data_IF_663600812162
#
_entry.id   IF_663600812162
#
_cell.length_a   1.000
_cell.length_b   1.000
_cell.length_c   1.000
_cell.angle_alpha   90.00
_cell.angle_beta   90.00
_cell.angle_gamma   90.00
#
_symmetry.space_group_name_H-M   'P 1'
#
loop_
_entity.id
_entity.type
_entity.pdbx_description
1 polymer ?
#
# COMPACT_ATOMS: atom_id res chain seq x y z
N UNK A 1 -22.16 -23.09 -8.79
CA UNK A 1 -21.30 -24.29 -8.95
C UNK A 1 -20.05 -24.24 -9.69
N UNK A 2 -20.20 -24.22 -10.96
CA UNK A 2 -18.60 -24.92 -12.37
C UNK A 2 -17.74 -23.63 -11.48
N UNK A 3 -17.71 -22.16 -11.09
CA UNK A 3 -16.77 -20.90 -10.93
C UNK A 3 -15.92 -21.30 -9.25
N UNK A 4 -16.69 -21.75 -8.49
CA UNK A 4 -15.49 -22.15 -7.08
C UNK A 4 -15.19 -23.66 -6.88
N UNK A 5 -15.68 -24.41 -8.14
CA UNK A 5 -14.48 -25.58 -8.25
C UNK A 5 -12.97 -25.56 -9.07
N UNK A 6 -13.75 -24.37 -10.31
CA UNK A 6 -12.08 -24.02 -10.67
C UNK A 6 -11.00 -23.29 -9.79
N UNK A 7 -11.21 -22.31 -8.94
CA UNK A 7 -11.25 -21.34 -7.93
C UNK A 7 -10.44 -22.43 -6.81
N UNK A 8 -10.76 -23.55 -6.50
CA UNK A 8 -10.34 -24.28 -5.46
C UNK A 8 -9.59 -25.11 -5.98
N UNK A 9 -9.30 -25.33 -7.48
CA UNK A 9 -8.27 -26.43 -8.33
C UNK A 9 -7.07 -25.49 -8.14
N UNK A 10 -7.26 -24.18 -9.17
CA UNK A 10 -6.62 -23.16 -9.24
C UNK A 10 -5.43 -22.95 -7.85
N UNK A 11 -5.99 -22.86 -6.79
CA UNK A 11 -5.51 -22.46 -5.59
C UNK A 11 -4.84 -23.51 -4.78
N UNK A 12 -5.28 -24.85 -5.25
CA UNK A 12 -4.32 -26.47 -4.87
C UNK A 12 -3.35 -26.37 -5.42
N UNK A 13 -3.45 -26.31 -6.90
CA UNK A 13 -2.16 -26.11 -7.87
C UNK A 13 -1.17 -25.01 -7.00
N UNK A 14 -1.68 -23.88 -7.08
CA UNK A 14 -0.49 -22.93 -6.28
C UNK A 14 -0.12 -23.44 -5.30
N UNK A 15 -0.61 -23.91 -4.45
CA UNK A 15 -0.08 -24.38 -3.08
C UNK A 15 0.86 -25.56 -3.06
N UNK A 16 0.55 -26.47 -4.43
CA UNK A 16 1.34 -26.96 -4.71
C UNK A 16 2.94 -27.26 -5.10
N UNK A 17 2.60 -25.74 -5.47
CA UNK A 17 3.94 -24.93 -5.96
C UNK A 17 5.25 -24.27 -5.06
N UNK A 18 6.38 -24.38 -5.46
CA UNK A 18 7.72 -24.09 -4.24
C UNK A 18 7.57 -22.37 -4.30
N UNK A 19 7.48 -21.90 -5.78
CA UNK A 19 7.68 -20.62 -6.22
C UNK A 19 6.51 -19.44 -5.68
N UNK A 20 5.24 -20.11 -5.57
CA UNK A 20 4.62 -19.00 -4.96
C UNK A 20 4.45 -19.32 -3.21
N UNK A 21 5.13 -20.17 -2.51
CA UNK A 21 5.78 -20.34 -1.27
C UNK A 21 6.79 -19.24 -1.18
N UNK A 22 8.00 -19.23 -2.02
CA UNK A 22 8.66 -18.80 -1.73
C UNK A 22 8.14 -16.82 -1.86
N UNK A 23 7.10 -16.52 -3.18
CA UNK A 23 6.71 -15.09 -3.20
C UNK A 23 6.24 -14.74 -1.89
N UNK A 24 5.31 -15.47 -1.05
CA UNK A 24 4.40 -15.64 0.31
C UNK A 24 5.87 -15.27 1.09
N UNK A 25 6.51 -15.68 0.58
CA UNK A 25 7.63 -15.19 2.61
C UNK A 25 8.16 -13.94 1.52
N UNK A 26 8.58 -13.47 0.64
CA UNK A 26 9.27 -12.44 0.00
C UNK A 26 8.14 -11.37 0.46
N UNK A 27 6.84 -11.60 0.28
CA UNK A 27 5.83 -10.46 0.40
C UNK A 27 5.66 -10.31 2.42
N UNK A 28 5.93 -11.12 2.86
CA UNK A 28 5.77 -11.08 4.46
C UNK A 28 7.24 -10.29 4.88
N UNK A 29 8.37 -10.55 4.43
CA UNK A 29 9.49 -9.84 4.82
C UNK A 29 9.36 -8.41 4.51
N UNK A 30 9.16 -8.03 2.75
CA UNK A 30 8.52 -7.07 1.93
C UNK A 30 7.94 -5.87 3.30
N UNK A 31 6.51 -6.46 3.60
CA UNK A 31 5.51 -5.65 4.45
C UNK A 31 5.94 -5.40 5.63
N UNK A 32 6.80 -6.28 6.36
CA UNK A 32 7.30 -6.03 7.45
C UNK A 32 8.84 -5.19 7.64
N UNK A 33 8.99 -4.99 6.71
CA UNK A 33 10.67 -3.93 6.22
C UNK A 33 9.73 -2.91 6.42
N UNK A 34 8.36 -2.59 5.47
CA UNK A 34 7.42 -1.60 5.54
C UNK A 34 7.13 -0.67 6.69
N UNK A 35 6.96 -1.49 7.48
CA UNK A 35 6.18 -1.31 9.33
C UNK A 35 7.44 -0.75 10.01
N UNK A 36 8.75 -2.32 9.93
CA UNK A 36 9.55 -1.45 10.86
C UNK A 36 10.16 -0.10 11.22
N UNK A 37 10.63 0.29 9.84
CA UNK A 37 11.28 1.48 9.80
C UNK A 37 10.19 2.47 10.37
N UNK A 38 9.07 2.51 9.88
CA UNK A 38 7.79 3.52 10.10
C UNK A 38 7.72 3.44 11.25
N UNK A 39 7.17 2.22 11.81
CA UNK A 39 7.27 2.03 13.49
C UNK A 39 8.44 2.41 14.39
N UNK A 40 9.46 1.87 14.19
CA UNK A 40 10.81 2.22 14.88
C UNK A 40 10.79 4.45 15.08
N UNK A 41 10.48 4.87 14.18
CA UNK A 41 10.51 6.12 13.81
C UNK A 41 9.51 7.17 15.11
N UNK A 42 8.59 6.45 15.18
CA UNK A 42 7.10 6.53 15.85
C UNK A 42 7.27 6.42 17.33
N UNK A 43 7.79 5.22 17.63
CA UNK A 43 8.32 4.84 19.10
C UNK A 43 9.38 6.00 19.36
N UNK A 44 10.62 6.11 18.58
CA UNK A 44 11.68 7.23 18.84
C UNK A 44 10.43 9.19 19.31
N UNK A 45 9.47 9.14 18.90
CA UNK A 45 9.38 10.15 19.17
C UNK A 45 9.51 11.02 17.82
N UNK A 46 9.95 10.58 16.85
CA UNK A 46 10.63 11.73 15.63
C UNK A 46 9.29 11.47 14.83
N UNK A 47 9.21 12.40 13.86
CA UNK A 47 8.54 12.94 12.87
C UNK A 47 8.84 12.07 11.81
N UNK A 48 7.79 11.27 11.36
CA UNK A 48 7.53 10.49 10.37
C UNK A 48 7.72 10.99 9.23
N UNK A 49 8.56 10.87 8.07
CA UNK A 49 8.93 11.51 6.94
C UNK A 49 9.29 13.17 6.98
N UNK A 50 10.33 12.99 8.07
CA UNK A 50 10.87 14.18 8.37
C UNK A 50 11.13 15.12 7.31
N UNK A 51 11.31 14.46 6.18
CA UNK A 51 11.36 15.42 4.52
C UNK A 51 10.61 16.38 3.94
N UNK A 52 9.20 15.49 4.39
CA UNK A 52 8.46 16.08 3.92
C UNK A 52 7.43 17.57 4.55
N UNK A 53 7.37 18.63 3.67
CA UNK A 53 6.98 19.96 4.39
C UNK A 53 5.82 19.57 5.42
N UNK A 54 5.57 20.62 5.91
CA UNK A 54 4.87 20.60 6.57
C UNK A 54 3.18 20.94 6.04
N UNK A 55 3.88 22.48 5.49
CA UNK A 55 2.33 22.50 4.42
C UNK A 55 1.88 21.89 3.41
N UNK A 56 2.48 20.94 3.19
CA UNK A 56 2.24 19.36 2.17
C UNK A 56 0.74 18.89 2.42
N UNK A 57 -0.18 18.84 2.08
CA UNK A 57 -1.20 18.53 2.44
C UNK A 57 -1.33 17.11 3.45
N UNK A 58 -0.46 16.07 3.53
CA UNK A 58 0.07 14.93 4.14
C UNK A 58 0.81 15.47 5.21
N UNK A 59 1.62 16.46 5.18
CA UNK A 59 2.52 17.05 5.85
C UNK A 59 1.64 17.52 7.04
N UNK A 60 0.44 18.77 7.13
CA UNK A 60 -0.11 18.61 8.18
C UNK A 60 -1.39 17.84 8.68
N UNK A 61 -1.39 16.65 8.39
CA UNK A 61 -2.00 15.73 8.76
C UNK A 61 -1.12 14.54 9.43
N UNK A 62 0.34 14.40 9.38
CA UNK A 62 1.71 13.96 9.85
C UNK A 62 1.62 14.82 11.47
N UNK A 63 2.06 15.86 10.94
CA UNK A 63 2.36 16.99 12.30
C UNK A 63 1.14 16.70 12.96
N UNK A 64 0.31 17.21 12.71
CA UNK A 64 -1.07 16.79 13.44
C UNK A 64 -0.94 15.55 14.69
N UNK A 65 -0.87 14.29 13.97
CA UNK A 65 -0.97 13.11 14.32
C UNK A 65 0.79 12.73 15.15
N UNK A 66 1.41 13.53 14.55
CA UNK A 66 2.92 13.55 15.72
C UNK A 66 2.23 13.93 16.86
N UNK A 67 1.78 15.06 16.67
CA UNK A 67 1.46 15.97 17.87
C UNK A 67 0.39 15.41 18.98
N UNK A 68 0.33 13.92 18.65
CA UNK A 68 -0.90 13.25 19.80
C UNK A 68 -0.03 12.36 20.55
N UNK A 69 1.37 12.49 19.84
CA UNK A 69 2.15 12.01 21.39
C UNK A 69 2.04 10.34 22.01
N UNK A 70 1.32 9.98 22.95
CA UNK A 70 1.08 8.92 23.28
C UNK A 70 0.44 7.66 21.80
N UNK A 71 -0.92 8.77 21.45
CA UNK A 71 -1.71 8.10 20.22
C UNK A 71 -0.38 7.85 19.26
N UNK A 72 0.51 8.69 18.82
CA UNK A 72 1.23 8.58 17.85
C UNK A 72 2.62 7.01 18.17
N UNK A 73 2.34 6.91 19.16
CA UNK A 73 3.90 5.70 20.13
C UNK A 73 3.31 4.79 19.75
N UNK A 74 1.54 4.62 20.00
CA UNK A 74 0.75 3.47 20.00
C UNK A 74 0.37 3.05 18.44
N UNK A 75 0.35 4.08 17.42
CA UNK A 75 0.78 3.55 16.06
C UNK A 75 2.07 2.95 15.87
N UNK A 76 3.40 3.16 16.63
CA UNK A 76 4.11 2.66 15.93
C UNK A 76 4.95 1.44 16.40
N UNK A 77 3.98 0.98 17.66
CA UNK A 77 4.09 -0.50 19.05
C UNK A 77 3.47 -0.89 17.81
N UNK A 78 1.71 -1.01 17.96
CA UNK A 78 1.45 -1.46 16.86
C UNK A 78 1.74 -2.35 14.93
N UNK A 79 2.23 -1.33 14.66
CA UNK A 79 3.21 -1.21 13.24
C UNK A 79 4.53 -2.45 13.80
N UNK A 80 4.95 -2.23 14.80
CA UNK A 80 6.39 -3.06 15.04
C UNK A 80 5.59 -3.96 15.30
N UNK A 81 4.70 -4.85 16.17
CA UNK A 81 4.38 -5.86 16.89
C UNK A 81 3.70 -6.31 15.12
N UNK A 82 2.76 -5.99 14.38
CA UNK A 82 2.35 -6.61 13.25
C UNK A 82 3.51 -6.79 12.39
N UNK A 83 4.55 -5.98 12.34
CA UNK A 83 5.84 -6.93 11.79
C UNK A 83 6.41 -8.23 12.05
N UNK A 84 6.49 -8.35 13.42
CA UNK A 84 6.77 -9.45 14.21
C UNK A 84 6.00 -10.12 13.95
N UNK A 85 4.63 -9.79 13.55
CA UNK A 85 3.56 -11.16 13.70
C UNK A 85 3.37 -11.72 11.91
N UNK A 86 4.13 -11.05 11.19
CA UNK A 86 4.36 -11.58 9.77
C UNK A 86 5.50 -12.49 9.87
N UNK A 87 6.71 -12.30 10.21
CA UNK A 87 7.90 -12.51 10.14
C UNK A 87 7.77 -14.37 10.82
N UNK A 88 6.92 -14.40 11.67
CA UNK A 88 6.63 -15.63 12.41
C UNK A 88 5.71 -16.30 11.88
N UNK A 89 6.04 -17.58 11.09
CA UNK A 89 5.20 -18.05 10.14
C UNK A 89 3.63 -18.44 10.52
N UNK A 90 3.84 -19.20 12.21
CA UNK A 90 2.35 -19.38 12.56
C UNK A 90 1.90 -18.39 12.61
N UNK A 91 2.11 -16.91 12.90
CA UNK A 91 0.89 -16.09 13.77
C UNK A 91 0.83 -14.81 12.34
N UNK A 92 1.65 -15.34 10.98
CA UNK A 92 1.62 -14.18 10.00
C UNK A 92 0.46 -14.38 9.62
N UNK A 93 -1.07 -15.07 9.32
CA UNK A 93 -2.05 -14.49 9.44
C UNK A 93 -2.76 -13.29 10.20
N UNK A 94 -2.65 -13.32 11.62
CA UNK A 94 -2.80 -12.72 12.09
C UNK A 94 -2.35 -11.59 11.72
N UNK A 95 -1.19 -11.36 11.63
CA UNK A 95 -0.17 -10.25 11.40
C UNK A 95 -0.88 -9.84 9.81
N UNK A 96 -0.95 -10.65 8.79
CA UNK A 96 -1.89 -10.19 7.42
C UNK A 96 -3.24 -9.71 7.95
N UNK A 97 -4.19 -9.99 8.43
CA UNK A 97 -5.48 -9.69 8.80
C UNK A 97 -5.36 -8.19 9.63
N UNK A 98 -4.46 -7.75 10.83
CA UNK A 98 -4.20 -6.60 11.03
C UNK A 98 -3.69 -5.61 10.41
N UNK A 99 -2.70 -5.83 9.64
CA UNK A 99 -2.28 -5.31 8.44
C UNK A 99 -2.93 -4.68 7.96
N UNK A 100 -3.92 -5.43 6.74
CA UNK A 100 -4.86 -5.03 5.95
C UNK A 100 -5.34 -3.52 6.19
N UNK A 101 -6.42 -3.48 7.40
CA UNK A 101 -7.00 -1.87 7.17
C UNK A 101 -6.32 -0.77 7.51
N UNK A 102 -5.03 -1.44 7.94
CA UNK A 102 -4.20 -0.10 8.23
C UNK A 102 -3.53 0.08 6.92
N UNK A 103 -2.78 -0.73 6.27
CA UNK A 103 -2.32 -0.18 5.04
C UNK A 103 -3.09 0.06 3.75
N UNK A 104 -4.49 -0.11 3.78
CA UNK A 104 -6.00 -0.02 3.27
C UNK A 104 -6.08 1.77 3.15
N UNK A 105 -5.99 2.15 4.65
CA UNK A 105 -6.11 3.34 4.86
C UNK A 105 -5.00 4.20 4.53
N UNK A 106 -3.65 3.61 4.56
CA UNK A 106 -2.66 4.50 4.33
C UNK A 106 -2.55 4.56 2.94
N UNK A 107 -3.05 3.89 1.89
CA UNK A 107 -3.14 3.82 0.88
C UNK A 107 -4.41 4.68 0.11
N UNK A 108 -5.39 4.66 0.92
CA UNK A 108 -6.72 5.83 0.74
C UNK A 108 -5.80 7.23 0.86
N UNK A 109 -5.22 7.51 2.26
CA UNK A 109 -4.77 8.61 2.34
C UNK A 109 -3.68 9.21 1.49
N UNK A 110 -3.15 8.37 0.89
CA UNK A 110 -2.02 8.50 0.20
C UNK A 110 -2.20 9.16 -1.63
N UNK A 111 -3.84 8.78 -1.96
CA UNK A 111 -4.43 9.12 -2.88
C UNK A 111 -4.97 10.17 -2.51
N UNK A 112 -5.75 10.49 -1.85
CA UNK A 112 -6.33 11.44 -1.01
C UNK A 112 -5.58 13.03 -1.08
N UNK A 113 -4.32 12.69 -0.83
CA UNK A 113 -3.22 13.91 -0.50
C UNK A 113 -2.71 13.92 -1.49
N UNK A 114 -2.56 12.82 -2.66
CA UNK A 114 -1.65 13.06 -4.31
C UNK A 114 -0.17 12.96 -3.91
N UNK A 115 0.00 12.01 -2.56
CA UNK A 115 1.55 11.71 -1.72
C UNK A 115 2.79 11.16 -2.91
N UNK A 116 3.63 10.90 -3.17
CA UNK A 116 4.52 10.55 -3.96
C UNK A 116 4.74 9.19 -3.38
N UNK A 117 4.86 8.63 -2.24
CA UNK A 117 4.49 7.34 -1.61
C UNK A 117 3.47 6.18 -1.86
N UNK A 118 2.44 7.34 -2.71
CA UNK A 118 0.90 6.46 -3.21
C UNK A 118 1.60 5.62 -4.23
N UNK A 119 2.62 5.05 -4.97
CA UNK A 119 3.13 3.85 -5.41
C UNK A 119 3.27 2.53 -4.49
N UNK A 120 3.95 3.19 -3.75
CA UNK A 120 4.56 2.04 -2.85
C UNK A 120 3.56 1.75 -2.07
N UNK A 121 2.58 2.39 -1.42
CA UNK A 121 1.52 2.20 -0.44
C UNK A 121 0.49 0.76 -0.91
N UNK A 122 0.64 1.30 -2.33
CA UNK A 122 -0.55 0.09 -3.39
C UNK A 122 -0.09 -0.97 -3.58
N UNK A 123 1.37 -1.11 -3.88
CA UNK A 123 2.15 -2.35 -3.75
C UNK A 123 2.16 -3.20 -2.91
N UNK A 124 2.33 -2.25 -1.59
CA UNK A 124 1.89 -3.07 0.25
C UNK A 124 1.05 -3.48 0.31
N UNK A 125 -0.25 -2.96 -0.14
CA UNK A 125 -1.79 -2.94 -0.03
C UNK A 125 -1.64 -4.79 -0.82
N UNK A 126 -1.71 -4.25 -1.92
CA UNK A 126 -1.52 -5.56 -3.44
C UNK A 126 -1.09 -6.80 -2.26
N UNK A 127 0.20 -6.50 -2.31
CA UNK A 127 1.35 -7.70 -1.41
C UNK A 127 0.22 -8.47 0.19
N UNK A 128 -0.12 -7.57 1.04
CA UNK A 128 -1.11 -8.20 1.63
C UNK A 128 -2.16 -8.70 1.38
N UNK A 129 -2.82 -8.20 0.55
CA UNK A 129 -4.04 -9.03 -0.53
C UNK A 129 -3.67 -10.49 -1.34
N UNK A 130 -2.53 -10.59 -1.54
CA UNK A 130 -2.05 -11.54 -1.82
C UNK A 130 -1.48 -12.53 -0.69
N UNK A 131 -1.45 -12.21 0.53
CA UNK A 131 -1.16 -12.88 1.46
C UNK A 131 -2.44 -13.19 2.25
N UNK A 132 -3.23 -12.88 2.45
CA UNK A 132 -4.51 -13.22 2.34
C UNK A 132 -5.20 -13.98 1.55
N UNK A 133 -5.71 -14.10 0.27
CA UNK A 133 -5.84 -15.37 -0.72
C UNK A 133 -4.67 -16.21 -0.30
N UNK A 134 -3.64 -15.95 -0.30
CA UNK A 134 -2.93 -17.58 0.43
C UNK A 134 -3.00 -18.16 1.51
N UNK A 135 -3.40 -17.05 2.46
CA UNK A 135 -3.84 -17.85 3.76
C UNK A 135 -5.68 -18.53 3.49
N UNK A 136 -6.12 -18.02 3.12
CA UNK A 136 -7.95 -18.19 2.63
C UNK A 136 -8.09 -19.44 3.71
N UNK A 137 -7.79 -20.91 2.69
CA UNK A 137 -8.41 -22.19 3.98
C UNK A 137 -7.90 -21.73 5.34
N UNK A 138 -6.99 -21.26 5.80
CA UNK A 138 -6.98 -20.82 6.97
C UNK A 138 -8.15 -19.80 7.96
N UNK A 139 -8.41 -18.90 6.91
CA UNK A 139 -9.37 -17.71 7.41
C UNK A 139 -10.66 -18.62 6.94
N UNK A 140 -10.89 -19.10 6.12
CA UNK A 140 -12.05 -20.21 6.07
C UNK A 140 -12.40 -21.42 6.94
N UNK A 141 -11.26 -21.45 7.79
CA UNK A 141 -11.62 -22.27 9.01
C UNK A 141 -11.60 -21.65 10.12
N UNK A 142 -11.68 -19.81 10.37
CA UNK A 142 -11.77 -19.16 11.65
C UNK A 142 -13.54 -18.79 11.13
N UNK A 143 -13.74 -18.48 10.15
CA UNK A 143 -15.11 -17.55 10.26
C UNK A 143 -16.25 -18.49 10.10
N UNK A 144 -17.06 -18.46 11.26
CA UNK A 144 -18.56 -19.23 11.41
C UNK A 144 -19.65 -19.49 10.40
N UNK A 145 -19.27 -19.68 8.60
CA UNK A 145 -19.78 -19.90 7.67
C UNK A 145 -19.40 -21.33 7.73
N UNK A 146 -20.47 -22.03 7.75
CA UNK A 146 -21.27 -23.21 7.81
C UNK A 146 -20.28 -24.02 7.04
N UNK A 147 -19.52 -25.03 7.73
CA UNK A 147 -18.34 -25.83 7.07
C UNK A 147 -18.92 -27.16 6.29
N UNK A 148 -19.22 -27.17 4.97
CA UNK A 148 -19.85 -28.23 4.13
C UNK A 148 -18.27 -29.02 4.56
N UNK A 149 -18.56 -29.99 5.20
CA UNK A 149 -17.84 -30.79 5.66
C UNK A 149 -16.81 -31.80 3.89
N UNK A 150 -15.95 -30.97 3.12
CA UNK A 150 -15.30 -31.73 1.94
C UNK A 150 -14.63 -32.70 3.43
N UNK A 151 -15.09 -33.66 3.70
CA UNK A 151 -14.40 -35.12 3.97
C UNK A 151 -13.40 -35.67 3.08
N UNK A 152 -12.16 -35.37 3.33
CA UNK A 152 -11.27 -36.57 2.56
C UNK A 152 -10.56 -35.81 1.65
N UNK A 153 -9.65 -34.80 1.87
CA UNK A 153 -8.79 -34.55 1.36
C UNK A 153 -7.07 -35.15 2.40
N UNK A 154 -7.30 -35.90 2.43
CA UNK A 154 -6.02 -36.71 3.16
C UNK A 154 -4.91 -35.35 2.42
N UNK A 155 -3.74 -35.04 3.18
CA UNK A 155 -2.36 -34.25 2.98
C UNK A 155 -1.69 -35.71 2.63
N UNK A 156 -1.98 -36.10 1.26
CA UNK A 156 -0.58 -36.90 0.72
C UNK A 156 0.23 -35.54 0.38
N UNK A 157 1.62 -35.28 0.74
CA UNK A 157 2.47 -34.89 0.64
C UNK A 157 2.90 -35.10 -0.74
N UNK A 158 1.68 -34.20 -1.89
CA UNK A 158 2.31 -34.31 -3.11
C UNK A 158 3.69 -33.42 -3.25
N UNK A 159 4.95 -34.36 -3.98
CA UNK A 159 6.16 -33.35 -3.81
C UNK A 159 5.78 -31.87 -4.84
N UNK A 160 6.08 -30.80 -4.29
CA UNK A 160 6.24 -29.72 -4.56
C UNK A 160 6.68 -29.41 -5.85
N UNK A 161 5.72 -29.15 -6.86
CA UNK A 161 6.20 -28.45 -8.55
C UNK A 161 7.15 -27.57 -8.22
N UNK A 162 8.24 -27.64 -9.15
CA UNK A 162 9.47 -26.77 -9.09
C UNK A 162 9.22 -26.17 -10.78
N UNK A 163 8.34 -26.29 -11.22
CA UNK A 163 8.16 -25.41 -12.54
C UNK A 163 7.55 -24.71 -12.17
N UNK A 164 8.52 -22.81 -12.74
CA UNK A 164 8.62 -21.72 -12.26
C UNK A 164 6.76 -21.18 -13.31
N UNK A 165 6.08 -20.73 -12.23
CA UNK A 165 4.47 -20.15 -12.77
C UNK A 165 5.11 -19.06 -13.97
N UNK A 166 5.34 -18.79 -14.78
CA UNK A 166 5.41 -17.60 -16.16
C UNK A 166 4.56 -16.42 -16.21
N UNK A 167 3.39 -17.27 -16.08
CA UNK A 167 2.24 -16.24 -16.32
C UNK A 167 1.86 -15.77 -14.89
N UNK A 168 2.32 -16.27 -13.88
CA UNK A 168 2.00 -15.42 -12.05
C UNK A 168 3.03 -14.48 -12.69
N UNK A 169 3.64 -14.74 -12.36
CA UNK A 169 5.27 -13.43 -12.43
C UNK A 169 5.22 -12.62 -13.22
N UNK A 170 4.17 -13.02 -14.66
CA UNK A 170 3.96 -11.71 -15.89
C UNK A 170 3.27 -11.05 -15.09
N UNK A 171 2.09 -11.37 -14.43
CA UNK A 171 0.71 -11.10 -13.87
C UNK A 171 1.25 -9.97 -12.86
N UNK A 172 2.38 -10.30 -11.96
CA UNK A 172 2.94 -9.81 -11.22
C UNK A 172 3.62 -8.21 -11.21
N UNK A 173 4.28 -8.77 -12.45
CA UNK A 173 5.61 -7.58 -13.50
C UNK A 173 4.10 -6.24 -14.07
N UNK A 174 3.40 -6.95 -14.67
CA UNK A 174 2.25 -6.41 -15.59
C UNK A 174 1.78 -5.32 -14.46
N UNK A 175 1.03 -5.61 -13.31
CA UNK A 175 0.72 -5.08 -12.37
C UNK A 175 1.53 -4.20 -11.79
N UNK A 176 2.78 -4.09 -11.40
CA UNK A 176 3.59 -3.17 -10.69
C UNK A 176 3.56 -2.21 -12.09
N UNK A 177 3.67 -2.67 -13.72
CA UNK A 177 4.06 -1.59 -14.44
C UNK A 177 2.47 -0.82 -14.19
N UNK A 178 1.57 -1.07 -14.16
CA UNK A 178 0.01 -0.71 -14.75
C UNK A 178 0.23 0.16 -13.28
N UNK A 179 0.32 -0.36 -11.77
CA UNK A 179 0.61 1.03 -10.42
C UNK A 179 1.60 2.25 -11.00
N UNK A 180 2.65 1.99 -11.48
CA UNK A 180 3.44 2.75 -12.22
C UNK A 180 2.45 4.13 -13.31
N UNK A 181 2.32 3.63 -14.21
CA UNK A 181 1.82 3.70 -15.44
C UNK A 181 0.47 4.67 -15.49
N UNK A 182 -0.57 4.09 -13.80
CA UNK A 182 -1.78 4.68 -14.15
C UNK A 182 -1.75 5.86 -12.86
N UNK A 183 -0.74 5.33 -11.91
CA UNK A 183 -0.06 6.64 -11.02
C UNK A 183 0.61 7.78 -11.61
N UNK A 184 1.49 8.11 -12.78
CA UNK A 184 1.78 8.93 -13.75
C UNK A 184 0.99 9.90 -14.44
N UNK A 185 -0.21 9.24 -14.86
CA UNK A 185 -1.68 9.93 -16.06
C UNK A 185 -2.72 10.53 -14.73
N UNK A 186 -2.86 9.72 -13.52
CA UNK A 186 -3.95 10.05 -12.30
C UNK A 186 -3.96 11.09 -12.07
N UNK A 187 -3.04 12.03 -12.12
CA UNK A 187 -3.08 13.41 -11.76
C UNK A 187 -2.10 14.22 -12.61
N UNK A 188 -3.05 15.13 -13.03
CA UNK A 188 -2.46 16.55 -13.62
C UNK A 188 -1.42 17.49 -13.07
N UNK A 189 -1.79 17.63 -11.58
CA UNK A 189 -0.69 18.09 -11.25
C UNK A 189 -0.39 17.39 -9.64
N UNK A 190 0.80 17.21 -9.28
CA UNK A 190 0.80 16.82 -7.84
C UNK A 190 1.80 17.77 -6.87
N UNK A 191 1.56 17.78 -5.55
CA UNK A 191 2.50 18.72 -4.86
C UNK A 191 4.18 18.22 -4.28
N UNK A 192 4.71 17.01 -4.89
CA UNK A 192 5.98 16.52 -4.43
C UNK A 192 6.04 16.31 -2.98
N UNK A 193 7.19 15.80 -2.35
CA UNK A 193 7.30 16.19 -1.34
C UNK A 193 8.39 17.23 -0.50
N UNK A 194 8.79 18.01 -1.41
CA UNK A 194 9.44 19.02 -1.62
C UNK A 194 9.02 20.58 -2.49
N UNK A 195 9.40 21.66 -1.97
CA UNK A 195 8.81 23.09 -3.00
C UNK A 195 9.86 23.07 -4.00
N UNK A 196 11.19 22.50 -4.07
CA UNK A 196 11.78 22.33 -5.29
C UNK A 196 11.53 21.12 -6.13
N UNK A 197 10.98 20.16 -5.83
CA UNK A 197 10.47 18.87 -6.36
C UNK A 197 9.14 19.35 -7.25
N UNK A 198 8.77 20.16 -6.22
CA UNK A 198 7.12 20.70 -7.09
C UNK A 198 7.16 21.62 -8.27
N UNK A 199 8.21 22.55 -8.25
CA UNK A 199 8.61 23.40 -8.99
C UNK A 199 9.53 23.02 -10.40
N UNK A 200 10.60 22.17 -10.19
CA UNK A 200 11.33 21.49 -11.33
C UNK A 200 10.24 20.49 -11.69
N UNK A 201 9.02 19.90 -11.82
CA UNK A 201 8.22 19.43 -12.76
C UNK A 201 7.21 20.47 -13.53
N UNK A 202 7.61 22.00 -13.33
CA UNK A 202 6.73 22.74 -13.79
C UNK A 202 6.97 22.86 -15.28
N UNK A 203 8.19 22.89 -15.80
CA UNK A 203 8.59 23.40 -17.06
C UNK A 203 7.72 22.77 -18.12
N UNK A 204 7.67 21.34 -17.42
CA UNK A 204 6.92 20.38 -18.55
C UNK A 204 5.31 20.34 -19.14
N UNK A 205 4.59 20.87 -18.05
CA UNK A 205 3.41 21.16 -17.56
C UNK A 205 2.91 22.01 -18.82
N UNK A 206 1.53 21.83 -19.02
CA UNK A 206 0.94 22.77 -19.76
C UNK A 206 0.65 24.36 -19.79
N UNK A 207 0.70 24.49 -18.61
CA UNK A 207 0.68 25.74 -17.92
C UNK A 207 1.70 26.01 -16.89
N UNK A 208 2.73 26.22 -17.44
CA UNK A 208 4.06 26.72 -16.52
C UNK A 208 3.66 27.54 -15.09
N UNK A 209 3.31 28.57 -15.01
CA UNK A 209 3.17 29.85 -14.37
C UNK A 209 2.26 29.16 -13.36
N UNK A 210 1.00 28.30 -13.72
CA UNK A 210 -0.24 27.96 -13.33
C UNK A 210 0.51 26.78 -12.37
N UNK A 211 1.49 26.26 -12.48
CA UNK A 211 2.14 25.09 -11.84
C UNK A 211 2.46 25.99 -10.97
N UNK A 212 3.57 26.88 -11.20
CA UNK A 212 4.48 27.47 -10.01
C UNK A 212 3.27 27.80 -9.03
N UNK A 213 2.67 28.75 -9.07
CA UNK A 213 1.36 29.51 -8.58
C UNK A 213 0.41 27.90 -7.44
N UNK A 214 0.58 27.00 -8.62
CA UNK A 214 -0.03 25.88 -7.67
C UNK A 214 1.14 25.53 -6.15
N UNK A 215 2.29 25.42 -6.54
CA UNK A 215 3.18 25.10 -5.71
C UNK A 215 3.56 26.18 -4.75
N UNK A 216 3.44 27.56 -4.87
CA UNK A 216 3.83 28.51 -4.18
C UNK A 216 2.31 28.77 -3.28
N UNK A 217 1.49 28.27 -3.88
CA UNK A 217 -0.47 27.78 -3.16
C UNK A 217 -0.15 27.01 -1.87
N UNK A 218 0.74 26.22 -1.75
CA UNK A 218 0.71 24.63 -1.06
C UNK A 218 1.71 25.36 0.15
N UNK A 219 3.21 25.63 -0.61
CA UNK A 219 4.67 25.75 0.50
C UNK A 219 4.92 27.01 0.92
N UNK A 220 4.14 27.86 0.14
CA UNK A 220 4.59 29.63 0.66
C UNK A 220 3.18 29.73 1.40
N UNK A 221 2.24 29.65 0.98
CA UNK A 221 1.01 30.40 1.62
C UNK A 221 0.06 29.14 2.45
N UNK A 222 0.69 27.86 2.35
CA UNK A 222 0.08 26.59 3.44
C UNK A 222 -1.36 26.00 3.20
N UNK A 223 -2.02 27.00 1.84
CA UNK A 223 -3.31 27.14 1.69
C UNK A 223 -3.95 25.01 0.95
N UNK A 224 -5.33 24.69 1.85
CA UNK A 224 -5.66 23.14 1.41
C UNK A 224 -5.59 22.86 0.20
N UNK A 225 -5.26 21.74 -0.28
CA UNK A 225 -4.81 20.99 -1.21
C UNK A 225 -5.63 21.84 -2.51
N UNK A 226 -7.25 21.79 -1.97
CA UNK A 226 -8.35 21.58 -2.67
C UNK A 226 -8.67 23.12 -3.28
N UNK A 227 -8.23 24.03 -2.39
CA UNK A 227 -8.25 25.74 -2.86
C UNK A 227 -6.79 25.72 -3.81
N UNK A 228 -6.03 25.20 -3.72
CA UNK A 228 -4.75 25.63 -4.93
C UNK A 228 -5.27 24.61 -6.23
N UNK A 229 -5.85 23.54 -6.49
CA UNK A 229 -5.96 23.05 -7.42
C UNK A 229 -7.78 23.72 -7.97
N UNK A 230 -8.32 24.38 -7.33
CA UNK A 230 -9.29 25.26 -7.62
C UNK A 230 -9.36 26.48 -8.91
N UNK A 231 -7.72 26.67 -8.13
CA UNK A 231 -6.82 28.02 -8.67
C UNK A 231 -5.95 27.57 -9.85
N UNK A 232 -5.66 26.30 -9.69
CA UNK A 232 -4.88 25.98 -10.95
C UNK A 232 -5.76 25.65 -12.53
N UNK A 233 -6.91 24.88 -11.66
CA UNK A 233 -7.92 24.28 -13.16
C UNK A 233 -8.89 25.51 -13.45
N UNK A 234 -8.42 26.35 -12.83
CA UNK A 234 -9.28 27.35 -13.97
C UNK A 234 -8.12 28.25 -14.53
N UNK A 235 -6.97 28.46 -14.09
CA UNK A 235 -5.68 28.93 -15.12
C UNK A 235 -5.20 28.08 -16.40
N UNK A 236 -5.62 26.67 -16.08
CA UNK A 236 -5.70 25.67 -16.99
C UNK A 236 -6.98 25.62 -17.89
N UNK A 237 -8.00 26.83 -17.62
CA UNK A 237 -8.93 26.57 -18.33
C UNK A 237 -10.00 25.13 -18.29
N UNK A 238 -9.70 24.85 -17.72
CA UNK A 238 -10.53 23.11 -17.36
C UNK A 238 -11.58 23.64 -16.29
N UNK A 239 -12.90 23.81 -17.06
CA UNK A 239 -13.97 23.82 -15.75
C UNK A 239 -14.52 23.14 -15.07
N UNK A 240 -13.97 22.43 -13.97
CA UNK A 240 -15.05 21.25 -13.23
C UNK A 240 -15.57 22.02 -12.34
#
# INVERSE_FOLDING_TARGET
MRLSGRLTRVYDEAKGNKWFHYFAVFCRIMLALGFIPSGFVKVNGERFASGLSNNHPLGHYLEALHQTEYYYTFIGISQLVIALLLLIPRTALLGALLYFPIILNICILAYATRFEGTRITTLMLLANLYLLCWDYNRIKSILPFKQRNEAGYSASKKPLNTQFPFLFFGCVFAMIAAVIVINQFLYDIRPGSSPMECTNGCPGNSNPKACEDFCDCIYNRGKPLHECLVVYNKAKGTNQ
#
